data_IF_319344300757
#
_entry.id   IF_319344300757
#
_cell.length_a   1.000
_cell.length_b   1.000
_cell.length_c   1.000
_cell.angle_alpha   90.00
_cell.angle_beta   90.00
_cell.angle_gamma   90.00
#
_symmetry.space_group_name_H-M   'P 1'
#
loop_
_entity.id
_entity.type
_entity.pdbx_description
1 polymer ?
#
# COMPACT_ATOMS: atom_id res chain seq x y z
N UNK A 1 57.57 23.84 35.45
CA UNK A 1 57.74 23.54 34.10
C UNK A 1 56.02 23.40 33.56
N UNK A 2 55.76 24.73 32.88
CA UNK A 2 54.49 24.08 32.79
C UNK A 2 53.80 23.60 31.35
N UNK A 3 52.99 22.78 31.51
CA UNK A 3 52.11 22.27 30.78
C UNK A 3 51.13 23.41 29.81
N UNK A 4 51.53 23.96 28.59
CA UNK A 4 50.14 25.04 28.24
C UNK A 4 50.65 24.38 26.79
N UNK A 5 49.36 23.39 26.34
CA UNK A 5 49.39 22.61 24.82
C UNK A 5 47.76 22.33 24.43
N UNK A 6 47.08 22.43 25.77
CA UNK A 6 45.94 21.14 25.31
C UNK A 6 44.76 22.28 24.65
N UNK A 7 44.40 23.35 24.49
CA UNK A 7 43.50 24.03 23.72
C UNK A 7 43.35 24.65 22.59
N UNK A 8 44.34 24.29 22.03
CA UNK A 8 44.65 24.37 20.60
C UNK A 8 43.51 22.71 19.79
N UNK A 9 43.67 21.36 20.42
CA UNK A 9 43.26 20.75 19.51
C UNK A 9 42.51 20.05 19.75
N UNK A 10 41.41 20.73 21.62
CA UNK A 10 40.16 20.68 21.58
C UNK A 10 39.19 21.14 20.80
N UNK A 11 39.09 22.31 20.44
CA UNK A 11 38.52 23.70 19.12
C UNK A 11 38.40 22.91 18.00
N UNK A 12 39.45 21.96 17.25
CA UNK A 12 39.55 21.21 16.57
C UNK A 12 38.69 19.84 16.52
N UNK A 13 38.76 19.49 16.98
CA UNK A 13 38.03 18.11 17.77
C UNK A 13 36.73 18.71 18.08
N UNK A 14 35.87 19.39 18.69
CA UNK A 14 34.66 20.21 18.53
C UNK A 14 33.96 20.53 17.22
N UNK A 15 35.29 21.09 16.11
CA UNK A 15 34.51 21.38 15.17
C UNK A 15 34.54 19.97 14.39
N UNK A 16 35.06 19.19 14.74
CA UNK A 16 35.16 18.08 13.28
C UNK A 16 33.97 17.38 14.16
N UNK A 17 33.84 17.25 15.51
CA UNK A 17 32.29 16.64 16.01
C UNK A 17 30.95 17.25 15.12
N UNK A 18 30.80 18.61 15.47
CA UNK A 18 29.95 19.38 14.93
C UNK A 18 29.71 19.26 13.66
N UNK A 19 30.79 18.99 12.35
CA UNK A 19 30.60 18.90 11.23
C UNK A 19 30.05 17.63 10.62
N UNK A 20 30.31 16.13 12.08
CA UNK A 20 29.98 15.26 11.46
C UNK A 20 28.34 14.80 11.75
N UNK A 21 28.32 15.91 12.67
CA UNK A 21 26.48 15.77 13.14
C UNK A 21 25.72 16.72 12.44
N UNK A 22 26.57 17.56 11.75
CA UNK A 22 25.48 18.43 10.48
C UNK A 22 25.73 17.36 9.58
N UNK A 23 26.57 16.39 9.18
CA UNK A 23 26.52 15.86 7.94
C UNK A 23 25.50 14.57 8.16
N UNK A 24 25.39 14.06 8.71
CA UNK A 24 24.43 13.29 9.80
C UNK A 24 23.32 13.60 9.91
N UNK A 25 23.03 14.78 10.43
CA UNK A 25 21.45 15.36 9.75
C UNK A 25 21.48 15.61 8.86
N UNK A 26 22.48 15.99 8.03
CA UNK A 26 21.86 16.51 6.44
C UNK A 26 21.47 14.84 5.40
N UNK A 27 22.47 14.18 5.59
CA UNK A 27 22.13 13.08 5.27
C UNK A 27 20.58 12.01 5.38
N UNK A 28 20.67 12.06 7.06
CA UNK A 28 19.10 11.68 7.76
C UNK A 28 18.63 12.57 7.02
N UNK A 29 18.30 13.78 6.73
CA UNK A 29 17.22 14.67 5.96
C UNK A 29 17.32 14.30 4.73
N UNK A 30 17.97 14.23 4.07
CA UNK A 30 17.89 13.65 2.51
C UNK A 30 17.32 12.81 2.28
N UNK A 31 17.65 11.33 2.84
CA UNK A 31 17.42 10.21 2.60
C UNK A 31 16.23 10.01 2.93
N UNK A 32 15.54 10.86 3.60
CA UNK A 32 14.00 10.44 4.09
C UNK A 32 12.66 11.03 3.29
N UNK A 33 13.25 11.31 1.62
CA UNK A 33 12.15 11.14 1.01
C UNK A 33 11.36 9.93 0.58
N UNK A 34 9.98 10.04 0.55
CA UNK A 34 9.33 9.05 0.08
C UNK A 34 8.61 8.86 -0.88
N UNK A 35 9.86 7.39 -1.41
CA UNK A 35 9.21 7.15 -2.94
C UNK A 35 7.59 6.37 -2.87
N UNK A 36 7.01 7.19 -3.56
CA UNK A 36 5.53 6.59 -3.73
C UNK A 36 5.07 5.75 -4.62
N UNK A 37 4.91 4.45 -3.97
CA UNK A 37 4.45 3.58 -5.14
C UNK A 37 3.18 3.80 -6.07
N UNK A 38 2.98 3.40 -7.44
CA UNK A 38 1.75 3.69 -8.20
C UNK A 38 1.53 2.38 -9.27
N UNK A 39 0.45 2.38 -9.57
CA UNK A 39 -0.19 1.64 -10.96
C UNK A 39 0.33 2.16 -11.99
N UNK A 40 1.12 1.54 -12.75
CA UNK A 40 2.42 2.30 -14.00
C UNK A 40 0.57 2.60 -15.34
N UNK A 41 0.59 3.49 -15.82
CA UNK A 41 -0.82 3.62 -16.61
C UNK A 41 -0.84 2.52 -17.80
N UNK A 42 0.01 1.63 -18.33
CA UNK A 42 0.59 0.82 -19.39
C UNK A 42 -0.92 -0.23 -18.77
N UNK A 43 -0.85 -0.38 -17.67
CA UNK A 43 -1.74 -1.71 -17.29
C UNK A 43 -3.16 -1.02 -16.27
N UNK A 44 -3.29 -0.10 -16.27
CA UNK A 44 -4.37 0.99 -16.30
C UNK A 44 -5.98 0.68 -16.94
N UNK A 45 -5.57 0.04 -18.24
CA UNK A 45 -6.75 0.53 -19.32
C UNK A 45 -7.84 1.63 -18.82
N UNK A 46 -8.98 1.18 -18.41
CA UNK A 46 -10.08 2.13 -18.20
C UNK A 46 -9.91 2.74 -16.90
N UNK A 47 -9.31 1.81 -16.39
CA UNK A 47 -8.95 2.15 -14.74
C UNK A 47 -8.38 3.57 -14.90
N UNK A 48 -8.43 4.81 -13.81
CA UNK A 48 -8.50 5.95 -13.73
C UNK A 48 -7.76 6.08 -12.40
N UNK A 49 -6.97 7.25 -12.22
CA UNK A 49 -6.69 7.53 -10.97
C UNK A 49 -7.24 8.66 -10.35
N UNK A 50 -7.70 8.52 -8.58
CA UNK A 50 -8.80 9.64 -8.15
C UNK A 50 -7.82 10.57 -7.52
N UNK A 51 -8.14 11.39 -8.38
CA UNK A 51 -7.06 12.85 -7.98
C UNK A 51 -7.27 13.43 -6.43
N UNK A 52 -8.69 13.60 -6.13
CA UNK A 52 -9.27 13.95 -5.07
C UNK A 52 -8.89 12.96 -3.96
N UNK A 53 -9.27 11.87 -4.35
CA UNK A 53 -8.63 11.11 -2.83
C UNK A 53 -6.94 10.83 -2.67
N UNK A 54 -6.51 11.69 -3.41
CA UNK A 54 -5.01 11.71 -2.91
C UNK A 54 -4.83 12.42 -1.43
N UNK A 55 -4.03 11.50 -1.15
CA UNK A 55 -3.54 11.67 0.42
C UNK A 55 -2.27 11.20 1.17
N UNK A 56 -1.80 11.65 1.62
CA UNK A 56 -0.58 12.15 2.38
C UNK A 56 -0.35 12.77 3.57
N UNK A 57 0.76 12.56 4.25
CA UNK A 57 0.88 13.03 5.61
C UNK A 57 2.73 13.25 6.42
N UNK A 58 3.17 13.99 6.27
CA UNK A 58 4.51 13.60 7.35
C UNK A 58 4.42 14.02 8.75
N UNK A 59 4.59 13.07 9.49
CA UNK A 59 4.14 13.14 10.85
C UNK A 59 5.31 13.86 11.70
N UNK A 60 5.40 14.87 12.69
CA UNK A 60 6.21 15.67 13.33
C UNK A 60 7.66 14.85 13.10
N UNK A 61 8.77 15.78 12.59
CA UNK A 61 10.04 15.85 12.46
C UNK A 61 10.53 15.10 11.22
N UNK A 62 9.04 14.27 10.57
CA UNK A 62 9.52 13.16 9.48
C UNK A 62 9.84 12.04 9.84
N UNK A 63 9.66 11.75 10.90
CA UNK A 63 9.72 10.21 11.11
C UNK A 63 8.75 8.80 10.70
N UNK A 64 7.55 9.45 10.45
CA UNK A 64 6.87 8.56 9.17
C UNK A 64 6.00 9.49 7.95
N UNK A 65 6.32 8.91 6.50
CA UNK A 65 5.52 9.91 6.00
C UNK A 65 5.12 8.56 5.09
N UNK A 66 3.52 8.91 4.39
CA UNK A 66 2.84 7.97 3.81
C UNK A 66 2.41 8.90 2.54
N UNK A 67 2.11 8.23 1.64
CA UNK A 67 1.32 9.02 0.82
C UNK A 67 0.37 7.76 -0.04
N UNK A 68 -0.64 7.84 -0.86
CA UNK A 68 -2.05 7.01 -0.83
C UNK A 68 -2.58 7.69 -2.14
N UNK A 69 -3.16 6.64 -2.99
CA UNK A 69 -3.47 6.81 -4.42
C UNK A 69 -4.47 5.93 -4.36
N UNK A 70 -5.68 6.20 -4.89
CA UNK A 70 -7.24 5.43 -5.31
C UNK A 70 -6.80 5.27 -6.54
N UNK A 71 -7.18 4.05 -7.43
CA UNK A 71 -7.74 4.29 -8.89
C UNK A 71 -8.88 3.16 -8.75
N UNK A 72 -9.65 4.15 -9.76
CA UNK A 72 -11.03 3.64 -9.97
C UNK A 72 -11.74 3.16 -11.15
N UNK A 73 -11.80 1.75 -11.16
CA UNK A 73 -12.58 1.89 -12.61
C UNK A 73 -13.96 2.83 -13.14
N UNK A 74 -14.25 3.11 -14.35
CA UNK A 74 -15.11 3.96 -15.01
C UNK A 74 -16.81 3.18 -15.26
N UNK A 75 -16.63 2.22 -14.34
CA UNK A 75 -17.62 1.39 -14.31
C UNK A 75 -19.12 1.43 -12.93
N UNK A 76 -20.22 1.98 -13.31
CA UNK A 76 -20.82 1.87 -12.07
C UNK A 76 -21.84 1.25 -11.46
N UNK A 77 -21.76 0.25 -12.87
CA UNK A 77 -23.12 -1.43 -12.67
C UNK A 77 -22.12 -2.19 -10.90
N UNK A 78 -20.85 -2.47 -11.42
CA UNK A 78 -19.75 -2.91 -10.64
C UNK A 78 -18.48 -2.14 -10.25
N UNK A 79 -18.89 -1.15 -9.28
CA UNK A 79 -17.23 -0.37 -8.72
C UNK A 79 -16.67 -1.21 -8.51
N UNK A 80 -15.02 -1.16 -8.40
CA UNK A 80 -14.30 -1.58 -7.82
C UNK A 80 -13.07 -0.49 -7.95
N UNK A 81 -12.13 -0.59 -6.76
CA UNK A 81 -10.96 0.22 -6.95
C UNK A 81 -9.87 -0.65 -5.75
N UNK A 82 -8.48 0.08 -6.28
CA UNK A 82 -7.71 -0.22 -5.86
C UNK A 82 -6.89 1.43 -5.09
N UNK A 83 -6.51 0.82 -3.49
CA UNK A 83 -5.29 2.13 -2.92
C UNK A 83 -4.14 1.44 -2.59
N UNK A 84 -3.49 2.33 -3.44
CA UNK A 84 -1.46 2.35 -3.06
C UNK A 84 -0.97 3.00 -2.25
N UNK A 85 -1.00 2.60 -0.60
CA UNK A 85 -0.44 3.37 -0.12
C UNK A 85 1.12 2.99 0.31
N UNK A 86 2.24 4.17 0.02
CA UNK A 86 3.16 3.67 0.62
C UNK A 86 3.70 4.35 1.64
N UNK A 87 4.51 3.78 2.54
CA UNK A 87 4.93 4.37 4.07
C UNK A 87 6.33 4.39 4.11
N UNK A 88 7.28 5.46 4.62
CA UNK A 88 8.59 5.79 5.03
C UNK A 88 8.36 5.35 6.44
N UNK A 89 8.70 4.60 7.41
CA UNK A 89 9.01 4.83 8.73
C UNK A 89 10.64 4.71 8.82
N UNK A 90 10.52 5.40 10.27
CA UNK A 90 12.68 5.24 10.92
C UNK A 90 12.63 3.93 10.96
N UNK A 91 12.43 3.00 11.15
CA UNK A 91 11.92 1.77 11.18
C UNK A 91 11.25 0.75 10.37
N UNK A 92 11.74 0.21 9.17
CA UNK A 92 10.62 -0.40 8.57
C UNK A 92 9.58 -1.57 9.95
N UNK A 93 8.39 -1.77 9.03
CA UNK A 93 7.52 -2.75 9.99
C UNK A 93 8.01 -4.07 9.45
N UNK A 94 7.49 -5.38 10.16
CA UNK A 94 7.78 -6.56 9.50
C UNK A 94 6.85 -6.91 8.53
N UNK A 95 6.76 -7.50 7.68
CA UNK A 95 5.54 -7.71 6.78
C UNK A 95 3.79 -8.70 7.59
N UNK A 96 4.62 -9.23 8.58
CA UNK A 96 3.37 -9.45 9.37
C UNK A 96 2.67 -8.37 9.93
N UNK A 97 3.31 -7.45 10.80
CA UNK A 97 2.61 -6.56 11.90
C UNK A 97 1.96 -5.40 10.15
N UNK A 98 2.79 -5.24 9.07
CA UNK A 98 1.81 -4.74 7.88
C UNK A 98 0.58 -5.03 7.35
N UNK A 99 0.69 -6.65 7.84
CA UNK A 99 -0.62 -7.18 6.89
C UNK A 99 -1.87 -7.15 8.16
N UNK A 100 -1.45 -7.14 9.22
CA UNK A 100 -2.43 -7.00 10.78
C UNK A 100 -2.65 -6.21 10.65
N UNK A 101 -1.85 -4.84 10.10
CA UNK A 101 -2.33 -3.44 10.38
C UNK A 101 -3.54 -2.96 9.13
N UNK A 102 -2.96 -3.80 8.22
CA UNK A 102 -4.10 -3.82 7.05
C UNK A 102 -5.21 -4.24 7.03
N UNK A 103 -5.33 -5.35 8.03
CA UNK A 103 -6.33 -6.10 8.32
C UNK A 103 -7.37 -5.55 9.37
N UNK A 104 -6.73 -4.55 10.20
CA UNK A 104 -7.51 -3.08 11.02
C UNK A 104 -8.00 -2.46 9.85
N UNK A 105 -7.84 -1.88 8.89
CA UNK A 105 -8.18 -0.90 8.45
C UNK A 105 -9.23 -1.85 7.31
N UNK A 106 -9.37 -2.96 7.17
CA UNK A 106 -10.22 -3.90 6.51
C UNK A 106 -11.51 -3.69 7.91
N UNK A 107 -11.43 -3.74 8.49
CA UNK A 107 -12.06 -4.43 9.88
C UNK A 107 -13.06 -2.83 9.78
N UNK A 108 -12.26 -1.67 9.58
CA UNK A 108 -13.09 -0.26 9.62
C UNK A 108 -13.82 -0.02 8.53
N UNK A 109 -14.00 -1.03 7.45
CA UNK A 109 -14.77 -0.65 6.73
C UNK A 109 -16.36 -1.43 7.24
N UNK A 110 -16.07 -1.62 8.50
CA UNK A 110 -17.74 -2.07 8.62
C UNK A 110 -18.39 -1.27 9.28
N UNK A 111 -17.97 -0.03 9.28
CA UNK A 111 -18.82 1.49 9.94
C UNK A 111 -19.20 1.87 8.94
N UNK A 112 -19.02 1.69 7.78
CA UNK A 112 -18.96 2.07 6.20
C UNK A 112 -20.41 0.93 5.80
N UNK A 113 -20.87 -0.10 6.36
CA UNK A 113 -21.74 -0.87 6.07
C UNK A 113 -20.84 -2.38 5.49
N UNK A 114 -19.89 -2.67 5.25
CA UNK A 114 -18.99 -4.02 4.87
C UNK A 114 -18.84 -5.05 5.74
N UNK A 115 -20.16 -6.06 5.41
CA UNK A 115 -19.84 -7.31 6.23
C UNK A 115 -18.63 -7.90 5.65
N UNK A 116 -17.92 -8.66 6.17
CA UNK A 116 -17.01 -9.72 6.13
C UNK A 116 -17.28 -11.09 6.47
N UNK A 117 -16.76 -11.76 5.65
CA UNK A 117 -17.45 -13.11 5.94
C UNK A 117 -16.18 -14.16 6.31
N UNK A 118 -15.69 -13.88 7.75
CA UNK A 118 -14.51 -14.42 8.32
C UNK A 118 -14.65 -15.74 7.71
N UNK A 119 -15.55 -16.69 7.45
CA UNK A 119 -15.29 -17.92 7.30
C UNK A 119 -14.60 -18.22 5.83
N UNK A 120 -14.61 -17.11 5.28
CA UNK A 120 -14.13 -16.67 3.27
C UNK A 120 -12.27 -15.86 3.27
N UNK A 121 -12.01 -16.34 4.83
CA UNK A 121 -10.86 -15.87 4.70
C UNK A 121 -9.89 -16.86 4.24
N UNK A 122 -8.85 -15.88 3.21
CA UNK A 122 -7.81 -16.69 2.40
C UNK A 122 -6.49 -16.03 2.43
N UNK A 123 -5.29 -16.56 3.46
CA UNK A 123 -4.29 -15.69 3.39
C UNK A 123 -2.91 -16.64 3.09
N UNK A 124 -2.10 -15.61 1.82
CA UNK A 124 -1.05 -16.64 1.95
C UNK A 124 0.21 -15.39 1.40
N UNK A 125 0.72 -16.26 0.63
CA UNK A 125 2.31 -15.29 -0.13
C UNK A 125 2.14 -15.04 -1.37
N UNK A 126 2.70 -14.73 -2.15
CA UNK A 126 3.08 -14.42 -3.84
C UNK A 126 4.03 -13.10 -3.78
N UNK A 127 4.73 -13.47 -5.43
CA UNK A 127 5.30 -12.54 -6.03
C UNK A 127 4.50 -11.56 -6.84
N UNK A 128 5.37 -9.97 -6.79
CA UNK A 128 4.69 -9.23 -7.49
C UNK A 128 5.65 -9.24 -8.69
N UNK A 129 5.28 -8.62 -9.80
CA UNK A 129 5.78 -8.49 -11.23
C UNK A 129 7.15 -7.80 -11.31
N UNK A 130 7.51 -7.28 -9.89
CA UNK A 130 8.66 -6.51 -9.48
C UNK A 130 10.05 -7.53 -8.52
N UNK A 131 9.50 -8.88 -8.60
CA UNK A 131 9.51 -9.79 -7.48
C UNK A 131 10.45 -9.27 -6.22
N UNK A 132 9.36 -8.69 -5.69
CA UNK A 132 8.93 -8.30 -3.87
C UNK A 132 7.96 -9.64 -3.77
N UNK A 133 7.83 -10.21 -2.52
CA UNK A 133 7.34 -10.94 -1.14
C UNK A 133 6.13 -10.09 -1.22
N UNK A 134 5.00 -10.38 -1.00
CA UNK A 134 4.30 -10.20 -0.43
C UNK A 134 3.44 -11.20 -0.02
N UNK A 135 2.53 -10.22 1.33
CA UNK A 135 1.59 -11.11 1.83
C UNK A 135 0.34 -10.85 1.80
N UNK A 136 -0.77 -11.47 1.70
CA UNK A 136 -1.80 -11.26 1.31
C UNK A 136 -3.07 -11.67 1.96
N UNK A 137 -4.19 -11.24 2.58
CA UNK A 137 -5.60 -11.49 2.62
C UNK A 137 -6.34 -11.36 1.82
N UNK A 138 -7.63 -12.36 1.40
CA UNK A 138 -8.83 -12.14 0.56
C UNK A 138 -9.54 -12.30 1.69
N UNK A 139 -11.14 -11.81 1.58
CA UNK A 139 -12.35 -11.19 1.87
C UNK A 139 -13.49 -11.56 0.94
N UNK A 140 -14.73 -12.10 1.19
CA UNK A 140 -15.68 -12.16 0.70
C UNK A 140 -16.68 -11.58 1.41
N UNK A 141 -17.30 -10.65 1.19
CA UNK A 141 -18.28 -9.58 1.90
C UNK A 141 -19.53 -9.35 1.36
N UNK A 142 -20.57 -8.51 1.96
CA UNK A 142 -21.44 -8.00 1.78
C UNK A 142 -21.60 -6.53 2.02
N UNK A 143 -21.77 -5.87 0.93
CA UNK A 143 -22.13 -3.88 1.05
C UNK A 143 -23.38 -3.73 1.32
N UNK A 144 -23.84 -3.75 2.37
CA UNK A 144 -24.98 -3.55 3.16
C UNK A 144 -25.31 -2.09 3.18
N UNK A 145 -24.99 -1.33 2.99
CA UNK A 145 -25.44 0.39 2.15
C UNK A 145 -25.76 0.58 1.20
N UNK A 146 -25.78 -0.53 0.50
CA UNK A 146 -26.75 -1.07 -0.77
C UNK A 146 -28.18 -1.44 -0.54
N UNK A 147 -28.91 -1.52 -1.32
CA UNK A 147 -30.53 -1.69 -1.45
C UNK A 147 -30.82 -1.80 -2.87
N UNK A 148 -30.60 -3.25 -3.57
CA UNK A 148 -30.61 -4.71 -2.27
C UNK A 148 -29.02 -4.58 -2.20
N UNK A 149 -28.92 -5.26 -0.95
CA UNK A 149 -27.36 -5.82 -0.44
C UNK A 149 -26.26 -6.92 -1.85
N UNK A 150 -25.21 -5.88 -1.91
CA UNK A 150 -24.38 -6.65 -2.82
C UNK A 150 -23.17 -7.31 -2.58
N UNK A 151 -23.20 -8.36 -3.21
CA UNK A 151 -21.55 -9.06 -2.94
C UNK A 151 -20.17 -8.75 -3.24
N UNK A 152 -19.67 -8.44 -2.48
CA UNK A 152 -17.86 -7.74 -2.47
C UNK A 152 -17.03 -9.15 -2.62
N UNK A 153 -16.15 -8.61 -2.78
CA UNK A 153 -14.33 -9.26 -2.72
C UNK A 153 -13.60 -8.08 -2.58
N UNK A 154 -12.71 -7.98 -1.70
CA UNK A 154 -11.84 -7.65 -0.02
C UNK A 154 -10.20 -8.23 -0.52
N UNK A 155 -9.29 -7.50 -1.24
CA UNK A 155 -8.04 -7.95 -0.33
C UNK A 155 -7.35 -6.88 -0.32
N UNK A 156 -6.28 -7.26 1.11
CA UNK A 156 -5.45 -6.65 1.47
C UNK A 156 -4.01 -7.08 0.81
N UNK A 157 -2.96 -6.77 0.53
CA UNK A 157 -1.76 -6.94 0.08
C UNK A 157 -0.58 -6.19 0.31
N UNK A 158 0.86 -6.94 1.28
CA UNK A 158 1.85 -5.59 1.89
C UNK A 158 3.10 -6.21 1.57
N UNK A 159 3.98 -5.48 1.07
CA UNK A 159 5.18 -5.75 0.98
C UNK A 159 5.93 -4.68 1.64
N UNK A 160 7.24 -5.01 1.70
CA UNK A 160 8.39 -4.31 2.02
C UNK A 160 9.12 -3.76 0.38
N UNK A 161 10.07 -3.06 0.38
CA UNK A 161 10.70 -2.37 -1.11
C UNK A 161 11.80 -1.88 -0.22
N UNK A 162 12.65 -2.77 -0.13
CA UNK A 162 14.55 -2.57 0.34
C UNK A 162 15.23 -1.29 -0.38
N UNK A 163 14.55 -1.68 -1.99
CA UNK A 163 14.81 -0.13 -2.94
C UNK A 163 14.83 1.25 -2.36
N UNK A 164 13.33 1.14 -2.32
CA UNK A 164 12.92 2.81 -1.85
C UNK A 164 12.96 2.45 -0.35
N UNK A 165 12.94 1.84 0.52
CA UNK A 165 13.65 2.09 2.39
C UNK A 165 11.42 2.43 2.19
N UNK A 166 10.70 2.06 1.39
CA UNK A 166 9.63 2.06 1.97
C UNK A 166 8.43 0.86 2.13
N UNK A 167 7.59 0.62 2.84
CA UNK A 167 6.55 -0.19 3.02
C UNK A 167 5.35 0.10 2.44
N UNK A 168 5.13 -1.32 1.48
CA UNK A 168 3.64 -0.63 0.32
C UNK A 168 2.09 -1.62 0.90
N UNK A 169 1.06 -1.03 1.11
CA UNK A 169 0.25 -1.61 1.43
C UNK A 169 -0.74 -1.00 0.56
N UNK A 170 -1.72 -2.29 -0.49
CA UNK A 170 -2.66 -2.47 -1.45
C UNK A 170 -4.01 -2.60 -0.70
N UNK A 171 -5.06 -1.85 -0.93
CA UNK A 171 -6.53 -2.59 -0.60
C UNK A 171 -7.37 -2.04 -1.93
N UNK A 172 -7.87 -3.79 -2.59
CA UNK A 172 -8.18 -3.66 -4.05
C UNK A 172 -9.67 -4.53 -3.29
N UNK A 173 -10.97 -3.62 -3.88
CA UNK A 173 -12.37 -3.78 -3.45
C UNK A 173 -12.85 -3.82 -4.71
N UNK A 174 -13.69 -5.41 -5.07
CA UNK A 174 -14.58 -4.88 -5.68
C UNK A 174 -16.01 -5.94 -5.72
N UNK A 175 -17.27 -4.82 -6.15
CA UNK A 175 -18.32 -5.60 -6.36
C UNK A 175 -18.57 -6.53 -7.20
N UNK A 176 -19.32 -7.72 -7.21
CA UNK A 176 -19.12 -8.67 -7.62
C UNK A 176 -20.52 -8.73 -8.04
N UNK A 177 -21.87 -8.67 -7.80
CA UNK A 177 -23.36 -8.96 -8.14
C UNK A 177 -23.65 -6.93 -8.53
N UNK A 178 -24.92 -7.29 -9.01
CA UNK A 178 -25.57 -6.43 -9.61
C UNK A 178 -27.05 -6.45 -9.34
N UNK A 179 -27.65 -6.71 -7.95
CA UNK A 179 -28.57 -7.11 -7.46
C UNK A 179 -30.15 -6.53 -8.27
N UNK A 180 -29.12 -5.01 -7.88
CA UNK A 180 -30.42 -3.96 -8.33
C UNK A 180 -30.74 -3.79 -9.86
N UNK A 181 -30.54 -4.48 -10.82
CA UNK A 181 -30.43 -4.94 -11.93
C UNK A 181 -30.61 -6.25 -12.06
N UNK A 182 -31.00 -6.89 -10.79
CA UNK A 182 -31.34 -8.81 -11.25
C UNK A 182 -30.10 -9.32 -11.30
N UNK A 183 -28.71 -8.54 -11.48
CA UNK A 183 -27.85 -9.70 -11.78
C UNK A 183 -27.16 -10.41 -10.42
N UNK A 184 -27.74 -11.56 -10.48
CA UNK A 184 -27.03 -12.13 -8.59
C UNK A 184 -26.11 -12.56 -8.66
N UNK A 185 -25.76 -13.45 -10.55
CA UNK A 185 -24.82 -13.86 -10.41
C UNK A 185 -23.19 -13.06 -10.31
N UNK A 186 -22.43 -14.06 -9.75
CA UNK A 186 -21.16 -13.19 -9.57
C UNK A 186 -20.22 -12.71 -10.87
N UNK A 187 -19.79 -11.68 -11.17
CA UNK A 187 -19.13 -10.71 -12.31
C UNK A 187 -17.68 -10.32 -12.02
N UNK A 188 -16.87 -11.69 -12.33
CA UNK A 188 -15.27 -11.29 -11.63
C UNK A 188 -14.20 -10.50 -12.56
N UNK A 189 -14.45 -10.25 -13.72
CA UNK A 189 -13.98 -9.07 -14.32
C UNK A 189 -12.87 -8.03 -13.52
N UNK A 190 -13.64 -7.50 -12.47
CA UNK A 190 -13.10 -6.48 -11.69
C UNK A 190 -12.07 -6.50 -10.81
N UNK A 191 -12.36 -7.97 -10.14
CA UNK A 191 -11.95 -8.81 -9.44
C UNK A 191 -10.67 -9.37 -10.29
N UNK A 192 -10.82 -9.72 -10.70
CA UNK A 192 -9.85 -10.31 -12.12
C UNK A 192 -8.58 -9.68 -12.23
N UNK A 193 -9.02 -8.47 -12.55
CA UNK A 193 -8.21 -7.26 -13.10
C UNK A 193 -7.30 -6.51 -11.79
N UNK A 194 -7.90 -6.98 -10.95
CA UNK A 194 -7.39 -6.73 -9.50
C UNK A 194 -6.25 -7.24 -8.68
N UNK A 195 -6.73 -8.49 -8.82
CA UNK A 195 -5.83 -9.64 -8.28
C UNK A 195 -4.47 -10.52 -9.54
N UNK A 196 -5.08 -10.21 -10.51
CA UNK A 196 -4.59 -11.01 -11.77
C UNK A 196 -2.88 -10.95 -11.65
N UNK A 197 -2.21 -12.34 -12.06
CA UNK A 197 -0.51 -12.29 -12.12
C UNK A 197 -0.02 -13.18 -13.10
N UNK A 198 0.81 -13.27 -13.65
CA UNK A 198 1.35 -14.16 -14.68
C UNK A 198 1.45 -15.36 -14.21
N UNK A 199 1.57 -15.85 -13.03
CA UNK A 199 1.55 -16.87 -12.22
C UNK A 199 0.07 -17.99 -12.22
N UNK A 200 -1.35 -17.39 -13.09
CA UNK A 200 -2.41 -17.45 -11.89
C UNK A 200 -2.76 -17.62 -11.13
N UNK A 201 -2.69 -16.45 -10.20
CA UNK A 201 -3.21 -16.29 -9.18
C UNK A 201 -4.37 -16.47 -8.57
N UNK A 202 -5.12 -17.44 -7.96
CA UNK A 202 -6.53 -17.64 -7.99
C UNK A 202 -7.09 -17.79 -9.13
N UNK A 203 -6.33 -18.68 -10.16
CA UNK A 203 -6.80 -19.14 -11.43
C UNK A 203 -6.92 -18.40 -12.15
N UNK A 204 -6.10 -17.32 -12.11
CA UNK A 204 -6.81 -15.67 -12.87
C UNK A 204 -4.94 -15.91 -13.34
N UNK A 205 -5.11 -15.78 -15.19
CA UNK A 205 -3.72 -15.31 -15.62
C UNK A 205 -3.97 -14.02 -16.25
N UNK A 206 -3.28 -12.94 -15.89
CA UNK A 206 -3.42 -11.94 -16.66
C UNK A 206 -2.25 -10.99 -15.89
N UNK A 207 -1.50 -11.21 -17.20
CA UNK A 207 -0.05 -10.22 -16.99
C UNK A 207 -0.16 -8.70 -16.26
N UNK A 208 -2.14 -8.25 -16.76
CA UNK A 208 -2.55 -6.59 -16.38
C UNK A 208 -3.18 -6.77 -15.08
N UNK A 209 -2.57 -7.62 -14.05
CA UNK A 209 -3.22 -7.20 -12.73
C UNK A 209 -3.10 -5.92 -11.71
N UNK A 210 -3.65 -5.14 -11.15
CA UNK A 210 -3.42 -3.58 -10.93
C UNK A 210 -2.29 -4.57 -9.63
N UNK A 211 -2.60 -4.75 -8.82
CA UNK A 211 -1.58 -5.08 -7.72
C UNK A 211 -0.33 -5.26 -7.75
N UNK A 212 -0.36 -6.90 -8.90
CA UNK A 212 0.74 -7.30 -9.52
C UNK A 212 1.44 -6.50 -9.82
N UNK A 213 1.50 -5.37 -10.21
CA UNK A 213 2.22 -4.18 -11.25
C UNK A 213 2.23 -3.07 -10.49
N UNK A 214 1.83 -2.87 -9.04
CA UNK A 214 2.12 -1.78 -8.06
C UNK A 214 4.10 -1.46 -8.11
N UNK A 215 4.48 -0.59 -8.70
CA UNK A 215 5.47 -0.03 -9.14
C UNK A 215 5.98 0.98 -7.30
N UNK A 216 7.29 0.54 -6.96
CA UNK A 216 7.47 1.32 -5.71
C UNK A 216 9.42 2.03 -6.09
N UNK A 217 9.72 1.40 -7.32
CA UNK A 217 11.16 2.45 -7.24
C UNK A 217 11.24 2.15 -8.85
#
# INVERSE_FOLDING_TARGET
>A
MFFKGEGKNSRLYAIIALIVVIIIVFTFLFSNQLTKAYIPDKVLSFWTEDIEERSGSDTLFGLEKWASFTYRNNNETYPAYVTVTSIKALFMPSEADLLDKTIEALDKAKEDGIILDESSILRGKRKNNFNHESMFVIYTGNDTSKDPVEKIKIIGETWNCVVSGSSVICIGFAQITDNLHGNSEPNLIHWEKIVGSKTGFLGFISDNGLIYNVKCH
#
